data_IF_596600130721
#
_entry.id   IF_596600130721
#
_cell.length_a   1.000
_cell.length_b   1.000
_cell.length_c   1.000
_cell.angle_alpha   90.00
_cell.angle_beta   90.00
_cell.angle_gamma   90.00
#
_symmetry.space_group_name_H-M   'P 1'
#
loop_
_entity.id
_entity.type
_entity.pdbx_description
1 polymer ?
#
# COMPACT_ATOMS: atom_id res chain seq x y z
N UNK A 1 -18.65 -1.00 -3.20
CA UNK A 1 -17.63 -1.73 -3.78
C UNK A 1 -17.56 -3.02 -2.36
N UNK A 2 -17.50 -3.99 -2.28
CA UNK A 2 -17.75 -5.29 -1.60
C UNK A 2 -16.40 -5.22 -0.72
N UNK A 3 -15.99 -5.05 0.52
CA UNK A 3 -14.89 -4.92 1.14
C UNK A 3 -14.54 -7.13 1.13
N UNK A 4 -13.31 -7.04 0.54
CA UNK A 4 -13.17 -8.63 0.97
C UNK A 4 -12.36 -9.07 2.48
N UNK A 5 -12.46 -10.40 2.75
CA UNK A 5 -11.91 -10.76 4.36
C UNK A 5 -10.34 -11.25 3.54
N UNK A 6 -9.36 -10.83 4.36
CA UNK A 6 -8.23 -11.16 3.74
C UNK A 6 -7.22 -12.42 4.76
N UNK A 7 -7.51 -11.60 6.23
CA UNK A 7 -6.84 -12.69 7.22
C UNK A 7 -7.03 -12.01 8.58
N UNK A 8 -6.26 -12.77 8.94
CA UNK A 8 -6.15 -11.70 10.48
C UNK A 8 -5.47 -11.32 10.98
N UNK A 9 -5.59 -10.11 11.91
CA UNK A 9 -4.39 -9.01 12.20
C UNK A 9 -3.13 -9.65 12.50
N UNK A 10 -3.49 -10.91 13.37
CA UNK A 10 -2.27 -11.72 13.96
C UNK A 10 -1.77 -12.40 12.65
N UNK A 11 -1.81 -12.52 11.84
CA UNK A 11 -1.56 -13.05 10.70
C UNK A 11 -0.11 -12.56 10.07
N UNK A 12 -0.27 -11.21 10.14
CA UNK A 12 0.88 -10.18 9.75
C UNK A 12 1.26 -9.91 11.19
N UNK A 13 2.73 -9.85 10.98
CA UNK A 13 3.45 -9.48 12.01
C UNK A 13 3.62 -8.02 11.83
N UNK A 14 3.84 -7.19 12.58
CA UNK A 14 3.95 -6.05 13.03
C UNK A 14 5.23 -5.93 12.26
N UNK A 15 5.36 -4.50 12.02
CA UNK A 15 6.71 -3.51 10.57
C UNK A 15 7.09 -4.83 9.36
N UNK A 16 6.08 -5.48 9.10
CA UNK A 16 5.94 -6.23 8.06
C UNK A 16 4.64 -6.66 7.17
N UNK A 17 4.70 -6.91 6.21
CA UNK A 17 3.42 -7.07 4.83
C UNK A 17 3.50 -8.45 4.81
N UNK A 18 2.51 -8.69 4.18
CA UNK A 18 1.74 -9.95 3.47
C UNK A 18 1.31 -9.38 1.94
N UNK A 19 1.35 -10.36 1.33
CA UNK A 19 0.98 -10.64 -0.17
C UNK A 19 -0.58 -11.37 -0.64
N UNK A 20 -2.04 -10.59 -0.92
CA UNK A 20 -3.31 -10.73 -1.16
C UNK A 20 -3.65 -10.87 -2.68
N UNK A 21 -4.21 -11.93 -2.85
CA UNK A 21 -5.14 -11.68 -3.76
C UNK A 21 -6.59 -11.15 -4.01
N UNK A 22 -6.22 -9.81 -4.53
CA UNK A 22 -7.70 -8.79 -4.52
C UNK A 22 -8.19 -8.70 -5.83
N UNK A 23 -9.83 -9.10 -5.45
CA UNK A 23 -10.64 -8.86 -7.06
C UNK A 23 -10.70 -7.68 -7.07
N UNK A 24 -10.13 -7.10 -8.29
CA UNK A 24 -10.91 -5.38 -8.58
C UNK A 24 -11.61 -5.58 -10.18
N UNK A 25 -12.30 -3.98 -10.56
CA UNK A 25 -12.92 -4.35 -11.78
C UNK A 25 -12.04 -4.25 -12.87
N UNK A 26 -10.72 -4.69 -12.28
CA UNK A 26 -9.37 -5.14 -13.92
C UNK A 26 -9.50 -5.93 -13.81
N UNK A 27 -9.62 -6.82 -13.08
CA UNK A 27 -9.14 -8.62 -12.35
C UNK A 27 -9.06 -8.56 -11.15
N UNK A 28 -8.30 -9.86 -11.26
CA UNK A 28 -7.48 -10.02 -9.71
C UNK A 28 -6.10 -9.56 -9.67
N UNK A 29 -5.78 -8.64 -8.29
CA UNK A 29 -4.05 -8.18 -8.65
C UNK A 29 -3.72 -8.63 -7.20
N UNK A 30 -2.32 -8.77 -7.01
CA UNK A 30 -1.61 -8.83 -6.02
C UNK A 30 -1.36 -7.40 -5.09
N UNK A 31 -1.71 -7.68 -3.93
CA UNK A 31 -2.10 -6.37 -2.87
C UNK A 31 -0.95 -6.49 -1.58
N UNK A 32 -0.32 -5.84 -1.39
CA UNK A 32 0.74 -5.61 -0.47
C UNK A 32 -0.30 -5.37 0.84
N UNK A 33 -0.31 -5.79 1.99
CA UNK A 33 -1.02 -5.23 3.24
C UNK A 33 -0.04 -5.36 4.11
N UNK A 34 0.32 -4.12 4.86
CA UNK A 34 1.26 -3.93 5.81
C UNK A 34 0.57 -3.18 7.03
N UNK A 35 0.93 -4.04 8.27
CA UNK A 35 0.98 -3.19 9.78
C UNK A 35 2.50 -2.79 10.34
N UNK A 36 1.88 -1.75 10.88
CA UNK A 36 2.81 -0.85 11.66
C UNK A 36 2.60 -1.45 12.89
N UNK A 37 3.81 -1.24 14.01
CA UNK A 37 3.89 -1.30 15.13
C UNK A 37 2.58 -0.66 16.24
N UNK A 38 1.99 0.43 15.70
CA UNK A 38 0.72 1.07 16.22
C UNK A 38 -0.27 0.07 15.48
N UNK A 39 -0.10 -1.07 15.30
CA UNK A 39 -1.26 -1.79 14.33
C UNK A 39 -1.89 -1.23 13.56
N UNK A 40 -1.52 -0.06 12.87
CA UNK A 40 -2.02 0.69 11.40
C UNK A 40 -1.89 0.05 10.75
N UNK A 41 -3.34 -0.41 9.55
CA UNK A 41 -2.98 -0.96 8.31
C UNK A 41 -2.93 -0.18 6.97
N UNK A 42 -2.04 -0.35 6.28
CA UNK A 42 -2.06 0.20 4.66
C UNK A 42 -2.23 -1.46 3.87
N UNK A 43 -2.48 -0.81 2.69
CA UNK A 43 -2.56 -1.93 1.55
C UNK A 43 -1.94 -0.75 -0.26
N UNK A 44 -1.02 -1.55 -0.79
CA UNK A 44 -0.74 -1.04 -2.23
C UNK A 44 -0.69 -1.92 -2.86
N UNK A 45 -0.55 -1.69 -4.20
CA UNK A 45 -0.24 -2.57 -5.42
C UNK A 45 1.25 -3.53 -5.08
N UNK A 46 1.24 -4.72 -5.28
CA UNK A 46 2.46 -5.74 -4.47
C UNK A 46 3.63 -5.20 -5.73
N UNK A 47 3.00 -5.20 -6.70
CA UNK A 47 3.78 -4.82 -7.77
C UNK A 47 5.02 -3.66 -8.32
N UNK A 48 6.36 -3.86 -7.63
CA UNK A 48 7.54 -3.35 -8.09
C UNK A 48 7.81 -2.38 -9.62
N UNK A 49 7.20 -1.83 -10.06
CA UNK A 49 7.42 -1.71 -11.76
C UNK A 49 9.07 -0.95 -11.66
N UNK A 50 9.84 -0.33 -10.97
CA UNK A 50 11.36 -0.27 -11.00
C UNK A 50 12.24 -2.46 -10.98
N UNK A 51 11.50 -2.88 -10.44
CA UNK A 51 12.11 -4.59 -10.65
C UNK A 51 11.44 -5.52 -11.57
N UNK A 52 10.33 -4.75 -12.19
CA UNK A 52 9.00 -5.65 -13.10
C UNK A 52 8.51 -7.05 -11.73
N UNK A 53 8.84 -6.82 -10.83
CA UNK A 53 8.81 -7.88 -9.79
C UNK A 53 7.44 -7.60 -8.81
N UNK A 54 6.91 -8.77 -8.37
CA UNK A 54 5.28 -8.33 -7.41
C UNK A 54 6.48 -9.04 -5.88
N UNK A 55 7.24 -7.62 -5.40
CA UNK A 55 7.77 -7.79 -3.86
C UNK A 55 7.74 -7.00 -2.81
N UNK A 56 6.48 -6.22 -3.17
CA UNK A 56 6.64 -5.13 -2.72
C UNK A 56 6.29 -5.50 -0.68
N UNK A 57 5.70 -6.49 -0.54
CA UNK A 57 4.89 -7.04 1.00
C UNK A 57 6.58 -7.56 1.33
N UNK A 58 7.44 -7.78 0.66
CA UNK A 58 8.72 -8.01 1.21
C UNK A 58 9.82 -7.22 1.90
N UNK A 59 9.32 -5.70 1.35
CA UNK A 59 9.84 -4.49 1.83
C UNK A 59 9.93 -4.20 3.04
N UNK A 60 10.99 -3.19 3.40
CA UNK A 60 11.03 -2.90 4.75
C UNK A 60 10.47 -1.36 4.74
N UNK A 61 9.70 -1.51 6.53
CA UNK A 61 8.84 -0.29 6.41
C UNK A 61 9.39 0.83 6.86
N UNK A 62 9.66 2.06 6.81
CA UNK A 62 10.28 2.97 7.68
C UNK A 62 9.64 4.30 7.42
N UNK A 63 10.14 5.49 8.06
CA UNK A 63 9.22 6.62 8.52
C UNK A 63 10.61 8.06 7.76
N UNK A 64 9.98 8.33 7.36
CA UNK A 64 10.26 9.95 6.56
C UNK A 64 9.63 11.17 6.98
N UNK A 65 10.53 12.55 6.46
CA UNK A 65 9.75 13.71 6.57
C UNK A 65 9.76 14.40 5.22
N UNK A 66 8.68 14.43 4.70
CA UNK A 66 8.54 15.30 3.32
C UNK A 66 8.16 16.40 3.86
N UNK A 67 8.91 17.20 2.89
CA UNK A 67 8.17 18.62 2.81
C UNK A 67 7.88 19.35 1.43
N UNK A 68 6.64 20.36 1.63
CA UNK A 68 5.92 20.10 0.71
C UNK A 68 6.70 21.83 0.00
N UNK A 69 5.83 22.14 -0.93
CA UNK A 69 6.55 23.69 -1.68
C UNK A 69 6.52 24.69 -0.95
N UNK A 70 5.44 24.70 -0.02
CA UNK A 70 5.29 26.26 1.12
C UNK A 70 6.17 25.31 1.72
N UNK A 71 7.25 24.83 2.29
CA UNK A 71 7.75 24.23 3.96
C UNK A 71 7.65 23.81 4.54
N UNK A 72 6.34 23.33 4.70
CA UNK A 72 5.19 22.27 5.53
C UNK A 72 5.82 21.19 5.48
N UNK A 73 6.22 20.61 6.60
CA UNK A 73 6.69 19.26 7.17
C UNK A 73 5.69 17.94 7.32
N UNK A 74 5.74 16.69 6.75
CA UNK A 74 4.90 15.90 6.83
C UNK A 74 5.51 14.90 7.20
N UNK A 75 5.41 13.90 8.32
CA UNK A 75 5.80 12.56 8.63
C UNK A 75 4.96 11.69 7.50
N UNK A 76 5.85 10.61 7.19
CA UNK A 76 5.42 9.63 6.04
C UNK A 76 6.15 8.29 6.19
N UNK A 77 5.14 7.48 6.03
CA UNK A 77 5.67 5.96 6.09
C UNK A 77 5.44 5.17 4.83
N UNK A 78 6.81 4.75 4.40
CA UNK A 78 6.85 4.06 3.05
C UNK A 78 7.12 2.50 3.28
N UNK A 79 7.64 2.31 2.37
CA UNK A 79 8.20 0.48 1.92
C UNK A 79 8.86 0.47 1.22
N UNK A 80 9.92 0.35 1.19
CA UNK A 80 11.22 0.15 0.20
C UNK A 80 11.48 -1.07 -0.01
N UNK A 81 11.37 -1.16 -1.62
CA UNK A 81 11.50 -2.43 -2.26
C UNK A 81 12.95 -2.80 -1.88
N UNK A 82 12.64 -4.58 -1.76
CA UNK A 82 14.09 -5.21 -1.21
C UNK A 82 14.88 -4.99 -2.31
N UNK A 83 14.49 -4.80 -3.55
CA UNK A 83 15.04 -5.13 -5.09
C UNK A 83 15.91 -4.00 -5.24
N UNK A 84 15.23 -2.92 -5.93
CA UNK A 84 16.03 -1.66 -6.04
C UNK A 84 15.91 -0.66 -5.16
N UNK A 85 15.45 -0.70 -3.59
CA UNK A 85 14.79 0.40 -2.82
C UNK A 85 14.06 1.81 -2.70
N UNK A 86 13.77 1.38 -3.64
CA UNK A 86 12.72 2.57 -4.19
C UNK A 86 11.42 2.78 -3.19
N UNK A 87 10.99 3.44 -2.41
CA UNK A 87 10.58 4.06 -1.38
C UNK A 87 8.95 4.92 -2.23
N UNK A 88 8.24 3.56 -1.29
CA UNK A 88 6.30 4.56 -1.97
C UNK A 88 5.61 4.53 -0.32
N UNK A 89 5.33 5.52 -0.27
CA UNK A 89 4.22 6.02 0.53
C UNK A 89 3.34 4.68 0.76
N UNK A 90 3.28 4.63 2.18
CA UNK A 90 1.47 3.71 2.41
C UNK A 90 0.74 4.01 2.26
N UNK A 91 0.42 5.08 2.34
CA UNK A 91 -0.95 5.40 2.53
C UNK A 91 -1.61 5.78 0.83
N UNK A 92 -0.69 6.29 0.16
CA UNK A 92 -1.41 6.92 -1.26
C UNK A 92 -0.55 5.99 -2.41
N UNK A 93 0.72 5.57 -2.26
CA UNK A 93 1.54 4.79 -3.04
C UNK A 93 2.02 5.50 -3.95
N UNK A 94 2.17 6.20 -3.95
CA UNK A 94 3.14 7.47 -4.23
C UNK A 94 4.78 7.16 -4.37
N UNK A 95 5.49 6.98 -5.09
CA UNK A 95 7.26 6.75 -4.88
C UNK A 95 7.52 8.09 -4.83
N UNK A 96 8.23 7.87 -3.63
CA UNK A 96 9.06 8.85 -2.99
C UNK A 96 10.12 9.42 -3.92
N UNK A 97 10.73 8.60 -4.84
CA UNK A 97 11.89 8.72 -5.20
C UNK A 97 11.89 9.11 -7.13
N UNK A 98 10.67 8.86 -7.06
CA UNK A 98 10.09 9.13 -8.43
C UNK A 98 8.80 9.69 -8.86
N UNK A 99 8.63 10.93 -8.81
CA UNK A 99 7.04 11.89 -8.54
C UNK A 99 6.23 11.09 -9.77
N UNK A 100 6.42 10.68 -11.38
CA UNK A 100 6.21 10.17 -12.10
C UNK A 100 5.58 8.66 -11.84
N UNK A 101 6.02 8.01 -11.02
CA UNK A 101 5.38 6.67 -10.67
C UNK A 101 4.45 6.41 -9.47
N UNK A 102 3.61 6.02 -9.42
CA UNK A 102 2.77 5.86 -8.33
C UNK A 102 1.81 4.58 -8.41
N UNK A 103 1.37 4.27 -7.49
CA UNK A 103 0.77 2.40 -7.22
C UNK A 103 -0.34 2.93 -6.64
N UNK A 104 -1.28 1.92 -7.21
CA UNK A 104 -2.64 1.88 -6.67
C UNK A 104 -2.31 1.87 -4.56
N UNK A 105 -3.22 2.47 -4.25
CA UNK A 105 -3.71 2.34 -2.77
C UNK A 105 -5.41 1.56 -2.52
N UNK A 106 -5.55 1.01 -1.25
CA UNK A 106 -6.85 0.09 -1.24
C UNK A 106 -7.02 0.81 0.32
N UNK A 107 -8.81 0.81 0.71
CA UNK A 107 -9.17 0.87 2.01
C UNK A 107 -8.66 -0.26 2.42
N UNK A 108 -8.08 -0.52 3.49
CA UNK A 108 -8.15 -1.53 4.43
C UNK A 108 -8.61 -1.50 5.91
N UNK A 109 -9.13 -2.07 6.50
CA UNK A 109 -9.79 -2.14 7.55
C UNK A 109 -9.76 -3.17 8.86
N UNK A 110 -10.09 -3.20 9.80
CA UNK A 110 -10.34 -4.46 10.82
C UNK A 110 -12.01 -4.37 10.94
N UNK A 111 -12.24 -5.62 11.12
CA UNK A 111 -13.62 -6.28 11.17
C UNK A 111 -13.25 -6.70 12.93
N UNK A 112 -13.17 -6.63 14.13
CA UNK A 112 -13.07 -6.91 15.33
C UNK A 112 -11.37 -7.38 14.43
N UNK A 113 -10.94 -8.76 14.35
CA UNK A 113 -9.58 -9.12 14.17
C UNK A 113 -9.12 -9.52 13.01
N UNK A 114 -10.24 -9.78 12.11
CA UNK A 114 -10.33 -9.65 10.44
C UNK A 114 -9.90 -8.35 9.37
N UNK A 115 -8.58 -8.98 9.05
CA UNK A 115 -8.08 -7.85 8.00
C UNK A 115 -9.48 -7.63 6.39
N UNK A 116 -9.73 -6.60 6.25
CA UNK A 116 -10.64 -6.19 4.97
C UNK A 116 -10.13 -5.18 4.52
N UNK A 117 -9.81 -5.98 3.12
CA UNK A 117 -9.42 -4.75 2.35
C UNK A 117 -11.02 -4.76 1.08
N UNK A 118 -11.06 -3.03 0.78
CA UNK A 118 -12.07 -2.17 0.13
C UNK A 118 -11.89 -2.42 -1.35
N UNK A 119 -12.23 -0.72 -1.87
CA UNK A 119 -11.99 -0.57 -3.09
C UNK A 119 -10.68 0.30 -3.19
N UNK A 120 -9.98 0.30 -4.06
CA UNK A 120 -8.77 1.32 -5.00
C UNK A 120 -9.48 2.80 -4.05
N UNK A 121 -8.30 3.10 -3.34
CA UNK A 121 -8.80 4.57 -3.16
C UNK A 121 -8.38 6.03 -4.27
N UNK A 122 -7.55 5.10 -5.30
CA UNK A 122 -6.95 6.15 -6.45
C UNK A 122 -7.75 6.03 -7.81
N UNK A 123 -8.59 4.42 -7.72
CA UNK A 123 -9.16 4.08 -9.25
C UNK A 123 -10.20 4.69 -9.37
N UNK A 124 -11.43 5.10 -8.59
CA UNK A 124 -12.42 5.52 -8.05
C UNK A 124 -12.66 7.10 -9.42
N UNK A 125 -11.68 7.75 -9.14
CA UNK A 125 -11.72 9.38 -10.29
C UNK A 125 -11.52 8.76 -11.83
N UNK A 126 -10.17 7.87 -11.90
CA UNK A 126 -10.72 7.38 -13.13
C UNK A 126 -11.58 6.88 -13.92
N UNK A 127 -12.62 5.53 -12.98
CA UNK A 127 -13.80 5.22 -13.70
C UNK A 127 -14.72 6.22 -13.94
N UNK A 128 -15.04 7.36 -12.72
CA UNK A 128 -15.52 8.22 -13.33
C UNK A 128 -15.34 9.01 -14.51
N UNK A 129 -14.33 9.10 -14.96
CA UNK A 129 -14.30 9.89 -16.20
C UNK A 129 -14.74 8.80 -17.65
N UNK A 130 -14.93 7.77 -17.57
CA UNK A 130 -15.07 6.91 -18.66
C UNK A 130 -16.80 6.71 -18.27
#
# INVERSE_FOLDING_TARGET
MTQQTICKLDDIIPEAGVCALVSTAAGEKQVAIFRTKEDELFAIDNFDPFSNANVLSRGLIGGTVVTNEAGEETDVLYVASPIYKQRFNLATGQCLDDETVKLGSYEVSLDGDTVMVGAPTTEDITEVVT
#
